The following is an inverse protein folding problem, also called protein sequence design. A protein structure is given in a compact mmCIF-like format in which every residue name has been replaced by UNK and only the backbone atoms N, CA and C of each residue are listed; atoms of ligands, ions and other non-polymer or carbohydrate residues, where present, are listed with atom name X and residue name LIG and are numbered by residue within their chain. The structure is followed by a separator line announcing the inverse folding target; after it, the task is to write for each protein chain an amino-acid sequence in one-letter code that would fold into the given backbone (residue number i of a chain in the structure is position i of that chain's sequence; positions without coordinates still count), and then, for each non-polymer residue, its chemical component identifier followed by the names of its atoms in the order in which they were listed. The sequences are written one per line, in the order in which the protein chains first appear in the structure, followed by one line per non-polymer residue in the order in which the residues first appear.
data_IF_857573356340
#
_entry.id   IF_857573356340
#
_cell.length_a   1.000
_cell.length_b   1.000
_cell.length_c   1.000
_cell.angle_alpha   90.00
_cell.angle_beta   90.00
_cell.angle_gamma   90.00
#
_symmetry.space_group_name_H-M   'P 1'
#
loop_
_entity.id
_entity.type
_entity.pdbx_description
1 polymer ?
#
# COMPACT_ATOMS: atom_id res chain seq x y z
N UNK A 1 9.29 39.92 80.78
CA UNK A 1 8.49 39.22 79.96
C UNK A 1 8.63 39.89 78.31
N UNK A 2 9.61 38.66 77.72
CA UNK A 2 10.24 38.98 76.80
C UNK A 2 9.36 38.01 75.53
N UNK A 3 8.74 38.89 74.31
CA UNK A 3 7.69 37.85 73.73
C UNK A 3 8.75 37.55 72.51
N UNK A 4 8.97 36.20 72.01
CA UNK A 4 9.66 35.79 70.73
C UNK A 4 8.95 36.05 69.65
N UNK A 5 8.84 37.13 68.49
CA UNK A 5 8.54 36.43 67.53
C UNK A 5 8.88 35.70 66.69
N UNK A 6 8.35 34.66 66.11
CA UNK A 6 8.95 33.95 65.28
C UNK A 6 7.70 34.29 63.53
N UNK A 7 9.24 34.27 62.72
CA UNK A 7 9.15 34.75 61.46
C UNK A 7 9.20 33.12 60.62
N UNK A 8 7.81 32.75 60.30
CA UNK A 8 7.90 31.69 59.13
C UNK A 8 8.19 32.35 57.61
N UNK A 9 9.16 31.85 57.38
CA UNK A 9 9.86 31.86 56.08
C UNK A 9 8.90 31.14 55.24
N UNK A 10 7.77 31.60 54.33
CA UNK A 10 7.63 30.65 53.06
C UNK A 10 8.66 30.60 51.77
N UNK A 11 8.90 30.04 51.85
CA UNK A 11 10.26 29.65 50.49
C UNK A 11 8.69 29.36 49.43
N UNK A 12 8.83 29.88 48.27
CA UNK A 12 8.11 29.05 47.38
C UNK A 12 8.45 28.58 46.22
N UNK A 13 8.20 26.84 46.72
CA UNK A 13 8.72 25.79 45.50
C UNK A 13 7.71 25.97 44.50
N UNK A 14 8.38 26.67 43.43
CA UNK A 14 8.33 26.67 41.93
C UNK A 14 8.60 25.37 41.76
N UNK A 15 7.32 24.37 41.68
CA UNK A 15 7.15 23.17 40.60
C UNK A 15 7.49 23.99 39.40
N UNK A 16 8.95 23.43 38.00
CA UNK A 16 8.56 23.86 37.41
C UNK A 16 8.47 22.08 36.55
N UNK A 17 7.07 22.33 36.16
CA UNK A 17 6.60 21.81 35.50
C UNK A 17 7.37 21.59 34.25
N UNK A 18 7.91 19.96 34.20
CA UNK A 18 8.01 20.14 32.62
C UNK A 18 7.24 19.74 32.09
N UNK A 19 6.65 20.68 31.00
CA UNK A 19 5.82 20.14 29.77
C UNK A 19 6.45 19.10 28.76
N UNK A 20 5.83 17.90 29.26
CA UNK A 20 6.34 16.79 28.51
C UNK A 20 5.57 17.15 27.41
N UNK A 21 6.67 17.80 26.39
CA UNK A 21 6.10 17.67 25.01
C UNK A 21 5.43 16.71 24.09
N UNK A 22 4.29 16.55 23.88
CA UNK A 22 3.85 15.37 23.57
C UNK A 22 4.49 15.21 22.00
N UNK A 23 4.45 13.96 21.72
CA UNK A 23 5.77 13.74 20.72
C UNK A 23 4.46 14.20 19.62
N UNK A 24 4.33 15.28 18.64
CA UNK A 24 3.33 15.03 18.21
C UNK A 24 3.80 13.89 16.76
N UNK A 25 2.09 13.37 16.80
CA UNK A 25 2.30 12.36 16.19
C UNK A 25 2.08 12.50 14.60
N UNK A 26 2.47 11.74 13.81
CA UNK A 26 2.76 11.61 12.28
C UNK A 26 1.26 11.06 11.70
N UNK A 27 0.65 11.45 11.00
CA UNK A 27 -0.51 10.53 10.31
C UNK A 27 0.00 10.27 8.83
N UNK A 28 -0.13 9.08 8.38
CA UNK A 28 0.25 8.76 6.93
C UNK A 28 -1.22 8.32 6.62
N UNK A 29 -1.63 8.24 5.71
CA UNK A 29 -2.45 7.48 4.85
C UNK A 29 -1.83 6.66 3.25
N UNK A 30 -2.12 5.58 3.86
CA UNK A 30 -1.01 5.00 2.59
C UNK A 30 -2.29 3.56 1.67
N UNK A 31 -1.83 3.37 0.76
CA UNK A 31 -2.53 2.16 -0.22
C UNK A 31 -2.04 0.83 0.83
N UNK A 32 -3.37 0.47 0.39
CA UNK A 32 -3.97 -0.66 1.64
C UNK A 32 -2.47 -1.66 1.20
N UNK A 33 -2.30 -2.05 0.33
CA UNK A 33 -1.16 -3.14 -0.48
C UNK A 33 0.15 -2.84 0.69
N UNK A 34 -0.16 -1.59 1.46
CA UNK A 34 1.77 -1.26 1.93
C UNK A 34 1.42 -1.82 3.59
N UNK A 35 -0.05 -1.69 4.00
CA UNK A 35 -0.05 -2.39 5.49
C UNK A 35 0.83 -3.03 5.97
N UNK A 36 1.74 -3.98 5.45
CA UNK A 36 2.21 -4.97 5.70
C UNK A 36 3.69 -4.09 6.29
N UNK A 37 4.42 -3.65 4.88
CA UNK A 37 5.65 -3.22 5.08
C UNK A 37 5.95 -1.84 5.86
N UNK A 38 4.84 -0.95 6.21
CA UNK A 38 4.69 0.26 6.79
C UNK A 38 4.64 0.42 8.41
N UNK A 39 3.76 -1.10 8.70
CA UNK A 39 3.91 -1.43 9.97
C UNK A 39 5.37 -1.72 10.84
N UNK A 40 6.21 -2.41 9.94
CA UNK A 40 7.16 -3.24 9.95
C UNK A 40 8.40 -1.54 10.22
N UNK A 41 7.94 -1.06 9.14
CA UNK A 41 8.47 0.26 8.81
C UNK A 41 8.36 1.39 9.99
N UNK A 42 7.58 1.48 10.41
CA UNK A 42 7.08 2.41 11.68
C UNK A 42 7.87 1.77 13.05
N UNK A 43 7.48 0.59 12.97
CA UNK A 43 8.06 0.40 14.34
C UNK A 43 9.56 0.36 14.41
N UNK A 44 10.33 0.08 13.18
CA UNK A 44 12.41 0.36 13.21
C UNK A 44 12.60 1.92 13.33
N UNK A 45 11.25 2.55 12.95
CA UNK A 45 11.62 4.47 12.74
C UNK A 45 11.31 4.53 14.59
N UNK A 46 10.28 3.56 15.03
CA UNK A 46 10.10 4.27 16.20
C UNK A 46 10.99 3.75 17.85
N UNK A 47 12.20 2.89 16.85
CA UNK A 47 12.65 2.48 17.84
C UNK A 47 14.47 2.95 17.83
N UNK A 48 14.21 4.55 16.74
CA UNK A 48 15.63 4.92 16.91
C UNK A 48 15.08 6.18 17.92
N UNK A 49 14.63 6.57 18.08
CA UNK A 49 13.69 6.95 19.22
C UNK A 49 13.23 8.51 18.59
N UNK A 50 12.51 8.36 17.52
CA UNK A 50 11.73 9.35 16.63
C UNK A 50 10.49 8.89 17.17
N UNK A 51 9.23 10.40 16.28
CA UNK A 51 8.53 10.35 16.96
C UNK A 51 7.05 9.52 16.44
N UNK A 52 6.01 8.93 17.23
CA UNK A 52 4.97 8.23 16.79
C UNK A 52 4.52 8.15 15.06
N UNK A 53 4.12 7.26 14.83
CA UNK A 53 3.55 7.52 13.08
C UNK A 53 2.24 6.79 13.42
N UNK A 54 0.99 7.46 12.92
CA UNK A 54 0.01 6.56 12.65
C UNK A 54 -0.62 6.75 11.40
N UNK A 55 -1.10 5.34 11.27
CA UNK A 55 -0.93 4.88 9.99
C UNK A 55 -3.00 4.80 9.69
N UNK A 56 -3.25 4.86 8.47
CA UNK A 56 -4.52 4.78 7.89
C UNK A 56 -4.57 4.30 6.57
N UNK A 57 -5.05 2.79 6.15
CA UNK A 57 -5.19 2.28 5.12
C UNK A 57 -6.11 1.90 4.25
N UNK A 58 -6.53 2.33 2.88
CA UNK A 58 -7.76 2.51 2.18
C UNK A 58 -7.45 2.41 0.69
N UNK A 59 -8.17 2.33 0.20
CA UNK A 59 -7.70 2.33 -1.70
C UNK A 59 -7.17 3.82 -1.69
N UNK A 60 -6.40 4.17 -2.75
CA UNK A 60 -5.82 4.95 -2.74
C UNK A 60 -6.66 6.27 -3.09
N UNK A 61 -7.93 5.86 -3.66
CA UNK A 61 -8.80 6.61 -4.32
C UNK A 61 -9.88 7.20 -3.06
N UNK A 62 -10.16 6.19 -2.29
CA UNK A 62 -10.72 6.78 -0.72
C UNK A 62 -10.09 7.48 0.29
N UNK A 63 -8.14 7.35 -0.06
CA UNK A 63 -7.72 8.48 0.61
C UNK A 63 -7.63 9.59 0.44
N UNK A 64 -7.30 9.76 -1.10
CA UNK A 64 -6.99 10.86 -1.55
C UNK A 64 -8.52 11.69 -1.79
N UNK A 65 -9.61 10.98 -1.68
CA UNK A 65 -10.95 11.85 -1.38
C UNK A 65 -11.24 12.17 -0.21
N UNK A 66 -10.94 11.66 1.35
CA UNK A 66 -10.59 12.22 2.43
C UNK A 66 -9.77 13.54 2.49
N UNK A 67 -8.46 13.28 2.10
CA UNK A 67 -7.71 14.42 2.12
C UNK A 67 -8.43 15.58 1.43
N UNK A 68 -8.69 15.03 0.25
CA UNK A 68 -9.60 16.46 -0.49
C UNK A 68 -10.81 17.01 0.36
N UNK A 69 -11.22 16.18 1.10
CA UNK A 69 -12.64 16.47 2.04
C UNK A 69 -12.12 17.00 3.42
N UNK A 70 -10.94 17.13 3.37
CA UNK A 70 -10.06 17.71 4.99
C UNK A 70 -9.78 17.23 5.68
N UNK A 71 -10.02 15.47 5.70
CA UNK A 71 -9.27 14.77 6.64
C UNK A 71 -7.55 14.86 6.77
N UNK A 72 -7.33 15.27 8.49
CA UNK A 72 -6.05 15.27 9.04
C UNK A 72 -5.15 14.51 7.62
N UNK A 73 -3.85 14.43 7.58
CA UNK A 73 -2.77 13.77 6.76
C UNK A 73 -1.94 14.49 6.97
N UNK A 74 -0.58 13.69 6.88
CA UNK A 74 1.06 14.64 6.75
C UNK A 74 1.46 14.17 5.69
N UNK A 75 1.35 12.82 5.57
CA UNK A 75 1.72 12.23 3.83
C UNK A 75 0.82 11.41 3.57
N UNK A 76 1.01 11.42 2.02
CA UNK A 76 0.12 10.63 1.59
C UNK A 76 0.68 9.85 0.03
N UNK A 77 0.69 8.01 0.72
CA UNK A 77 1.32 6.96 0.05
C UNK A 77 0.13 6.71 -1.08
N UNK A 78 0.33 6.62 -2.55
CA UNK A 78 -0.46 6.06 -3.28
C UNK A 78 -0.25 5.38 -3.78
N UNK A 79 -1.05 3.75 -4.23
CA UNK A 79 -0.71 2.88 -5.75
C UNK A 79 -0.73 3.44 -6.89
N UNK A 80 -0.56 4.48 -7.14
CA UNK A 80 -1.05 4.66 -8.84
C UNK A 80 -0.62 6.48 -8.70
N UNK A 81 -0.64 7.11 -9.86
CA UNK A 81 -0.16 8.20 -10.30
C UNK A 81 -1.28 9.40 -9.83
N UNK A 82 -2.43 8.88 -10.69
CA UNK A 82 -3.93 9.27 -10.95
C UNK A 82 -4.62 9.77 -9.45
N UNK A 83 -4.41 9.51 -8.76
CA UNK A 83 -5.06 9.78 -7.29
C UNK A 83 -3.90 10.79 -6.70
N UNK A 84 -2.64 10.51 -6.50
CA UNK A 84 -1.24 11.66 -6.36
C UNK A 84 -1.76 12.74 -7.25
N UNK A 85 -1.87 12.73 -8.36
CA UNK A 85 -1.97 13.94 -9.53
C UNK A 85 -3.13 15.06 -9.38
N UNK A 86 -4.62 13.76 -8.59
CA UNK A 86 -5.86 14.52 -8.41
C UNK A 86 -5.40 15.53 -7.28
N UNK A 87 -4.50 15.26 -5.71
CA UNK A 87 -4.53 16.42 -4.91
C UNK A 87 -3.61 17.13 -5.10
N UNK A 88 -2.54 17.03 -6.26
CA UNK A 88 -1.60 17.74 -6.75
C UNK A 88 -2.27 19.51 -7.40
N UNK A 89 -3.60 18.63 -8.35
CA UNK A 89 -4.83 19.82 -8.55
C UNK A 89 -5.33 20.38 -8.11
N UNK A 90 -6.21 19.81 -6.73
CA UNK A 90 -6.67 20.25 -5.53
C UNK A 90 -5.73 21.05 -5.03
N UNK A 91 -4.70 21.35 -5.36
CA UNK A 91 -3.56 22.43 -4.78
C UNK A 91 -3.02 21.66 -3.41
N UNK A 92 -3.62 20.81 -2.77
CA UNK A 92 -3.35 19.87 -1.93
C UNK A 92 -1.96 19.50 -1.57
N UNK A 93 -1.10 19.09 -2.71
CA UNK A 93 0.18 18.46 -2.78
C UNK A 93 0.70 19.66 -3.93
N UNK A 94 2.13 19.84 -3.54
CA UNK A 94 2.81 20.20 -4.75
C UNK A 94 3.74 19.62 -5.34
N UNK A 95 4.11 19.75 -6.40
CA UNK A 95 4.68 18.84 -7.27
C UNK A 95 5.98 18.53 -7.01
N UNK A 96 6.70 19.81 -6.18
CA UNK A 96 8.08 19.62 -5.70
C UNK A 96 8.01 18.19 -4.34
N UNK A 97 7.07 18.34 -3.44
CA UNK A 97 6.59 17.51 -2.60
C UNK A 97 6.64 16.19 -2.76
N UNK A 98 6.46 15.81 -3.93
CA UNK A 98 5.80 14.35 -4.32
C UNK A 98 7.30 13.62 -4.89
N UNK A 99 7.42 12.47 -5.03
CA UNK A 99 8.42 11.44 -4.97
C UNK A 99 8.06 10.02 -5.21
N UNK A 100 8.55 9.34 -6.11
CA UNK A 100 7.99 8.11 -6.54
C UNK A 100 8.76 7.31 -5.63
N UNK A 101 8.14 6.68 -4.84
CA UNK A 101 8.61 5.44 -3.26
C UNK A 101 9.10 4.12 -4.19
N UNK A 102 7.84 3.52 -4.88
CA UNK A 102 8.31 2.27 -4.62
C UNK A 102 7.82 1.64 -6.69
N UNK A 103 8.00 0.19 -7.06
CA UNK A 103 7.34 0.24 -7.85
C UNK A 103 6.71 -1.13 -7.66
N UNK A 104 5.32 -2.01 -8.42
CA UNK A 104 4.67 -3.30 -8.03
C UNK A 104 4.56 -4.11 -9.24
N UNK A 105 4.09 -4.83 -9.57
CA UNK A 105 3.51 -6.14 -10.21
C UNK A 105 2.42 -6.68 -10.42
N UNK A 106 1.69 -6.42 -11.48
CA UNK A 106 0.36 -7.15 -11.75
C UNK A 106 0.38 -8.68 -11.58
N UNK A 107 -0.45 -9.53 -10.82
CA UNK A 107 -0.31 -10.98 -10.57
C UNK A 107 -1.79 -11.51 -10.77
N UNK A 108 -1.84 -12.74 -11.33
CA UNK A 108 -3.41 -13.47 -10.68
C UNK A 108 -2.83 -14.65 -10.22
N UNK A 109 -3.74 -14.66 -8.98
CA UNK A 109 -3.82 -16.06 -8.11
C UNK A 109 -4.63 -16.57 -7.45
N UNK A 110 -4.40 -17.70 -7.31
CA UNK A 110 -5.61 -18.50 -6.64
C UNK A 110 -4.95 -19.34 -5.16
N UNK A 111 -6.29 -19.96 -4.20
CA UNK A 111 -6.38 -20.20 -3.24
C UNK A 111 -4.79 -21.22 -3.39
N UNK A 112 -4.32 -21.22 -2.35
CA UNK A 112 -3.38 -22.71 -2.66
C UNK A 112 -4.10 -24.11 -1.70
N UNK A 113 -4.00 -24.79 -3.07
CA UNK A 113 -4.99 -26.17 -2.68
C UNK A 113 -4.65 -27.00 -1.41
N UNK A 114 -5.64 -27.56 -0.74
CA UNK A 114 -4.99 -28.02 0.81
C UNK A 114 -4.17 -29.58 0.91
N UNK A 115 -4.01 -29.61 -0.23
CA UNK A 115 -3.15 -30.66 -0.97
C UNK A 115 -1.74 -30.73 -0.39
N UNK A 116 -1.32 -29.39 0.07
CA UNK A 116 -0.32 -28.83 0.90
C UNK A 116 1.00 -29.12 -0.28
N UNK A 117 0.62 -28.87 -1.34
CA UNK A 117 2.06 -28.95 -2.52
C UNK A 117 2.66 -27.72 -2.19
N UNK A 118 3.78 -27.83 -1.30
CA UNK A 118 4.65 -27.08 -0.61
C UNK A 118 4.68 -25.75 -1.65
N UNK A 119 4.50 -24.40 -1.14
CA UNK A 119 5.11 -22.97 -1.86
C UNK A 119 7.11 -23.74 -1.90
N UNK A 120 7.48 -24.58 -2.93
CA UNK A 120 8.98 -24.46 -3.31
C UNK A 120 9.34 -23.26 -4.03
N UNK A 121 10.57 -22.31 -3.29
CA UNK A 121 11.03 -21.68 -3.83
C UNK A 121 10.77 -21.08 -5.24
N UNK A 122 10.75 -22.12 -6.19
CA UNK A 122 10.15 -22.20 -8.28
C UNK A 122 9.15 -22.67 -8.05
N UNK A 123 7.90 -21.53 -7.74
CA UNK A 123 6.42 -21.57 -7.95
C UNK A 123 6.42 -21.05 -9.71
N UNK A 124 6.69 -21.61 -10.23
CA UNK A 124 6.77 -21.38 -11.78
C UNK A 124 4.88 -20.77 -12.49
N UNK A 125 4.88 -19.86 -12.76
CA UNK A 125 3.17 -19.54 -13.21
C UNK A 125 2.68 -20.56 -14.09
N UNK A 126 1.45 -21.08 -13.74
CA UNK A 126 0.86 -22.39 -14.50
C UNK A 126 0.23 -21.55 -15.70
N UNK A 127 -0.12 -20.07 -16.09
CA UNK A 127 -0.43 -20.28 -17.09
C UNK A 127 -0.09 -18.47 -17.77
N UNK A 128 0.41 -18.55 -19.00
CA UNK A 128 0.95 -17.59 -20.13
C UNK A 128 0.09 -16.67 -20.01
N UNK A 129 0.10 -15.11 -19.90
CA UNK A 129 -0.88 -14.29 -20.12
C UNK A 129 0.11 -13.38 -21.12
N UNK A 130 0.27 -14.29 -22.24
CA UNK A 130 0.17 -13.06 -23.65
C UNK A 130 -1.03 -13.65 -24.71
N UNK A 131 -1.65 -12.20 -25.23
CA UNK A 131 -2.61 -11.83 -26.13
C UNK A 131 -2.54 -13.23 -27.28
N UNK A 132 -3.28 -13.90 -26.73
CA UNK A 132 -3.20 -15.06 -27.70
C UNK A 132 -4.63 -16.21 -28.20
N UNK A 133 -5.42 -17.01 -28.97
CA UNK A 133 -6.17 -17.28 -29.35
C UNK A 133 -6.16 -18.59 -27.86
N UNK A 134 -7.55 -18.81 -27.49
CA UNK A 134 -7.47 -19.75 -26.50
C UNK A 134 -7.26 -19.13 -24.82
N UNK A 135 -6.55 -18.15 -24.71
CA UNK A 135 -6.41 -17.65 -23.12
C UNK A 135 -7.70 -17.26 -22.83
N UNK A 136 -8.62 -17.31 -23.02
CA UNK A 136 -10.05 -16.82 -22.37
C UNK A 136 -10.52 -17.98 -21.87
N UNK A 137 -10.06 -19.14 -22.72
CA UNK A 137 -10.91 -20.77 -22.57
C UNK A 137 -10.01 -21.07 -21.26
N UNK A 138 -8.75 -20.47 -21.06
CA UNK A 138 -7.81 -21.35 -20.14
C UNK A 138 -8.05 -20.61 -18.73
N UNK A 139 -8.50 -19.29 -18.66
CA UNK A 139 -8.70 -18.55 -17.65
C UNK A 139 -10.37 -19.02 -16.78
N UNK A 140 -11.48 -19.34 -17.99
CA UNK A 140 -12.67 -20.09 -17.83
C UNK A 140 -12.26 -21.15 -16.87
N UNK A 141 -11.40 -22.49 -17.86
CA UNK A 141 -11.07 -23.63 -16.94
C UNK A 141 -11.08 -23.68 -15.57
N UNK A 142 -10.08 -22.85 -15.14
CA UNK A 142 -9.45 -22.38 -13.84
C UNK A 142 -10.82 -22.17 -13.09
N UNK A 143 -11.03 -21.03 -13.56
CA UNK A 143 -12.54 -20.00 -13.04
C UNK A 143 -13.31 -21.15 -12.68
N UNK A 144 -13.77 -22.27 -13.86
CA UNK A 144 -15.53 -22.80 -13.35
C UNK A 144 -16.15 -21.66 -13.16
N UNK A 145 -17.23 -22.32 -12.46
CA UNK A 145 -18.42 -21.42 -12.42
C UNK A 145 -18.18 -20.02 -11.35
N UNK A 146 -17.04 -19.96 -10.84
CA UNK A 146 -16.96 -18.74 -9.81
C UNK A 146 -16.34 -17.27 -10.57
N UNK A 147 -15.78 -16.79 -9.42
CA UNK A 147 -15.86 -15.15 -10.26
C UNK A 147 -14.05 -14.63 -9.82
N UNK A 148 -13.63 -13.70 -10.46
CA UNK A 148 -12.43 -13.04 -10.16
C UNK A 148 -12.57 -11.90 -9.31
N UNK A 149 -11.73 -12.02 -8.03
CA UNK A 149 -11.67 -10.88 -7.36
C UNK A 149 -10.56 -9.84 -7.33
N UNK A 150 -10.81 -8.49 -7.72
CA UNK A 150 -10.04 -7.71 -7.76
C UNK A 150 -10.91 -6.43 -7.49
N UNK A 151 -9.49 -5.19 -7.19
CA UNK A 151 -10.22 -4.12 -7.08
C UNK A 151 -11.29 -3.42 -7.58
N UNK A 152 -12.25 -2.96 -7.33
CA UNK A 152 -12.99 -1.88 -8.26
C UNK A 152 -12.36 -1.51 -9.82
N UNK A 153 -12.31 -2.04 -10.61
CA UNK A 153 -11.97 -1.44 -12.09
C UNK A 153 -12.45 0.40 -12.49
N UNK A 154 -13.57 0.74 -11.52
CA UNK A 154 -13.66 2.27 -11.78
C UNK A 154 -12.67 2.93 -11.37
N UNK A 155 -12.67 2.92 -9.87
CA UNK A 155 -11.80 3.79 -8.95
C UNK A 155 -9.88 3.42 -8.05
N UNK A 156 -10.51 1.96 -8.08
CA UNK A 156 -9.25 1.13 -6.93
C UNK A 156 -8.14 0.31 -8.32
N UNK A 157 -6.54 1.50 -7.82
CA UNK A 157 -6.00 1.44 -8.87
C UNK A 157 -5.58 -0.20 -9.46
N UNK A 158 -5.21 -1.01 -8.03
CA UNK A 158 -5.34 -2.36 -8.34
C UNK A 158 -6.12 -2.99 -9.48
N UNK A 159 -7.54 -2.44 -9.53
CA UNK A 159 -9.07 -2.02 -10.45
C UNK A 159 -8.75 -2.30 -11.81
N UNK A 160 -7.83 -0.64 -12.16
CA UNK A 160 -7.85 -0.05 -12.70
C UNK A 160 -6.86 -0.51 -14.05
N UNK A 161 -5.44 -1.11 -12.91
CA UNK A 161 -4.35 -1.98 -13.72
C UNK A 161 -4.81 -2.91 -13.95
N UNK A 162 -6.29 -3.73 -13.69
CA UNK A 162 -6.32 -5.42 -13.85
C UNK A 162 -7.19 -5.08 -14.99
N UNK A 163 -8.01 -4.23 -14.77
CA UNK A 163 -8.73 -3.73 -16.50
C UNK A 163 -7.85 -3.12 -17.88
N UNK A 164 -7.18 -2.60 -17.37
CA UNK A 164 -6.04 -2.52 -18.43
C UNK A 164 -5.11 -3.67 -19.02
N UNK A 165 -4.89 -4.36 -17.99
CA UNK A 165 -4.78 -5.91 -18.37
C UNK A 165 -5.43 -6.71 -18.95
N UNK A 166 -6.48 -6.69 -18.53
CA UNK A 166 -7.30 -7.52 -19.86
C UNK A 166 -7.61 -7.20 -20.57
N UNK A 167 -7.67 -6.08 -20.91
CA UNK A 167 -8.25 -5.27 -21.91
C UNK A 167 -6.90 -5.76 -23.08
N UNK A 168 -6.17 -5.28 -22.58
CA UNK A 168 -4.18 -5.73 -23.57
C UNK A 168 -4.55 -7.05 -23.85
N UNK A 169 -5.05 -7.87 -23.30
CA UNK A 169 -4.81 -9.72 -23.46
C UNK A 169 -6.31 -9.57 -24.34
N UNK A 170 -7.10 -8.88 -24.46
CA UNK A 170 -8.30 -9.25 -25.33
C UNK A 170 -9.37 -9.92 -24.81
N UNK A 171 -8.88 -10.01 -23.63
CA UNK A 171 -10.54 -11.13 -22.01
C UNK A 171 -11.10 -10.29 -21.48
N UNK A 172 -11.11 -8.74 -21.56
CA UNK A 172 -11.98 -8.42 -20.87
C UNK A 172 -13.40 -8.13 -21.01
N UNK A 173 -13.89 -7.80 -22.20
CA UNK A 173 -15.44 -8.15 -22.56
C UNK A 173 -16.06 -9.58 -22.04
N UNK A 174 -15.53 -10.82 -22.05
CA UNK A 174 -15.76 -11.85 -21.51
C UNK A 174 -15.67 -11.72 -20.08
N UNK A 175 -14.79 -11.41 -19.54
CA UNK A 175 -14.73 -11.74 -18.28
C UNK A 175 -15.04 -10.48 -17.18
N UNK A 176 -15.70 -9.33 -17.73
CA UNK A 176 -16.39 -8.81 -16.78
C UNK A 176 -17.32 -8.54 -15.99
N UNK A 177 -17.95 -9.23 -16.23
CA UNK A 177 -19.78 -9.55 -15.60
C UNK A 177 -19.29 -11.03 -14.72
N UNK A 178 -17.46 -11.82 -14.63
CA UNK A 178 -16.98 -12.73 -13.85
C UNK A 178 -16.47 -11.81 -12.82
N UNK A 179 -16.65 -10.66 -12.52
CA UNK A 179 -15.82 -10.19 -11.53
C UNK A 179 -16.29 -9.94 -10.11
N UNK A 180 -15.37 -10.10 -8.92
CA UNK A 180 -15.89 -9.46 -7.62
C UNK A 180 -15.66 -8.45 -7.59
N UNK A 181 -16.13 -6.93 -7.59
CA UNK A 181 -14.94 -5.82 -7.30
C UNK A 181 -15.04 -5.60 -5.78
N UNK A 182 -13.71 -5.43 -5.12
CA UNK A 182 -13.86 -4.70 -3.78
C UNK A 182 -12.96 -3.47 -3.72
N UNK A 183 -13.66 -3.38 -2.15
CA UNK A 183 -12.75 -1.72 -2.43
C UNK A 183 -11.59 -1.43 -1.95
N UNK A 184 -10.98 -2.60 -1.89
CA UNK A 184 -9.39 -2.34 -2.24
C UNK A 184 -9.06 -3.69 -3.08
N UNK A 185 -7.54 -3.49 -2.89
CA UNK A 185 -6.96 -4.51 -3.53
C UNK A 185 -6.51 -5.97 -2.07
N UNK A 186 -6.42 -5.52 -1.00
CA UNK A 186 -6.16 -6.62 0.06
C UNK A 186 -7.22 -7.37 0.55
N UNK A 187 -9.08 -6.55 0.43
CA UNK A 187 -10.14 -7.04 0.10
C UNK A 187 -9.95 -8.72 -0.96
N UNK A 188 -9.59 -8.01 -2.05
CA UNK A 188 -9.54 -8.76 -3.07
C UNK A 188 -8.69 -10.54 -3.01
N UNK A 189 -7.45 -10.11 -2.17
CA UNK A 189 -6.15 -11.10 -1.50
C UNK A 189 -7.29 -11.76 -0.70
N UNK A 190 -7.85 -11.43 0.26
CA UNK A 190 -8.55 -11.90 1.37
C UNK A 190 -9.75 -13.13 1.05
N UNK A 191 -10.19 -13.01 -0.01
CA UNK A 191 -11.29 -13.53 -1.18
C UNK A 191 -10.74 -15.07 -1.46
N UNK A 192 -9.92 -14.51 -2.20
CA UNK A 192 -8.98 -15.32 -2.50
C UNK A 192 -8.11 -16.40 -1.46
N UNK A 193 -7.94 -15.86 -0.37
CA UNK A 193 -7.09 -16.57 0.75
C UNK A 193 -8.66 -17.39 1.38
N UNK A 194 -9.60 -16.81 1.38
CA UNK A 194 -10.55 -17.84 1.87
C UNK A 194 -11.50 -18.68 1.18
N UNK A 195 -10.60 -19.42 -0.21
CA UNK A 195 -11.43 -20.03 -0.91
C UNK A 195 -13.28 -19.25 -1.81
N UNK A 196 -13.39 -17.52 -1.38
CA UNK A 196 -14.28 -17.35 -1.79
C UNK A 196 -14.32 -17.04 -3.04
N UNK A 197 -13.19 -16.44 -3.53
CA UNK A 197 -12.96 -16.45 -5.13
C UNK A 197 -11.64 -17.69 -5.46
N UNK A 198 -11.87 -18.33 -6.66
CA UNK A 198 -11.36 -19.16 -7.29
C UNK A 198 -9.77 -18.72 -8.02
N UNK A 199 -10.08 -17.27 -8.25
CA UNK A 199 -9.10 -16.34 -8.98
C UNK A 199 -9.00 -15.04 -8.22
N UNK A 200 -8.20 -14.40 -8.42
CA UNK A 200 -7.95 -12.87 -7.67
C UNK A 200 -7.02 -12.21 -8.78
N UNK A 201 -7.08 -11.05 -9.46
CA UNK A 201 -6.08 -10.06 -9.37
C UNK A 201 -5.83 -9.22 -8.81
N UNK A 202 -4.55 -9.04 -8.17
CA UNK A 202 -3.80 -8.17 -7.26
C UNK A 202 -2.26 -7.91 -7.38
N UNK A 203 -1.61 -6.83 -6.41
CA UNK A 203 -0.58 -7.06 -6.02
C UNK A 203 0.52 -8.08 -6.38
N UNK A 204 1.59 -8.13 -6.89
CA UNK A 204 2.86 -8.95 -6.57
C UNK A 204 3.32 -8.89 -4.98
N UNK A 205 3.07 -8.20 -4.66
CA UNK A 205 3.24 -7.67 -3.06
C UNK A 205 2.32 -8.72 -2.04
N UNK A 206 1.50 -8.74 -2.76
CA UNK A 206 0.12 -9.24 -1.64
C UNK A 206 0.03 -11.25 -1.54
N UNK A 207 0.65 -11.38 -2.76
CA UNK A 207 0.85 -12.70 -2.86
C UNK A 207 2.24 -13.05 -2.45
N UNK A 208 3.30 -12.35 -2.08
CA UNK A 208 3.91 -12.59 -1.84
C UNK A 208 4.27 -12.72 -0.42
N UNK A 209 3.27 -11.80 0.54
CA UNK A 209 2.86 -12.06 1.63
C UNK A 209 2.36 -12.89 1.82
N UNK A 210 1.41 -13.65 1.15
CA UNK A 210 0.51 -14.31 1.93
C UNK A 210 1.06 -15.52 1.88
N UNK A 211 0.73 -16.57 3.18
CA UNK A 211 1.02 -17.92 2.83
C UNK A 211 -0.18 -19.28 2.26
N UNK A 212 -1.20 -18.48 2.05
CA UNK A 212 -2.39 -19.30 1.64
C UNK A 212 -2.92 -18.83 -0.39
N UNK A 213 -2.17 -18.23 -0.75
CA UNK A 213 -2.40 -18.47 -1.98
C UNK A 213 -0.97 -18.91 -2.98
N UNK A 214 -1.60 -19.29 -4.07
CA UNK A 214 -0.42 -19.78 -5.51
C UNK A 214 -0.49 -19.07 -6.29
N UNK A 215 0.75 -18.51 -6.87
CA UNK A 215 0.99 -17.89 -8.46
C UNK A 215 0.29 -18.73 -9.69
N UNK A 216 -0.46 -18.11 -10.37
CA UNK A 216 -1.52 -18.51 -11.87
C UNK A 216 -0.50 -18.67 -12.90
N UNK A 217 -0.55 -16.80 -12.42
CA UNK A 217 0.05 -15.83 -13.83
C UNK A 217 0.61 -14.71 -13.25
N UNK A 218 1.92 -14.35 -14.22
CA UNK A 218 2.22 -12.72 -13.79
C UNK A 218 1.97 -12.06 -14.92
N UNK A 219 0.98 -10.70 -14.39
CA UNK A 219 0.70 -9.92 -16.55
C UNK A 219 1.99 -9.21 -16.68
N UNK A 220 2.00 -9.33 -18.34
CA UNK A 220 3.29 -8.42 -18.72
C UNK A 220 3.18 -6.95 -18.55
N UNK A 221 4.24 -6.58 -17.76
CA UNK A 221 4.43 -5.09 -18.08
C UNK A 221 3.80 -4.39 -18.74
N UNK A 222 3.84 -4.67 -20.14
CA UNK A 222 3.21 -3.81 -21.04
C UNK A 222 1.94 -3.68 -21.14
N UNK A 223 0.92 -4.94 -20.41
CA UNK A 223 -0.29 -5.02 -20.73
C UNK A 223 -1.34 -4.02 -19.84
N UNK A 224 -0.41 -2.98 -18.84
CA UNK A 224 -1.15 -1.99 -18.54
C UNK A 224 -0.03 -0.69 -18.34
N UNK A 225 -0.68 0.23 -17.38
CA UNK A 225 0.30 1.75 -17.18
C UNK A 225 1.46 1.15 -16.18
N UNK A 226 2.47 1.15 -15.96
CA UNK A 226 3.80 1.07 -14.64
C UNK A 226 3.18 1.42 -13.36
N UNK A 227 3.12 0.35 -13.03
CA UNK A 227 2.91 0.36 -10.98
C UNK A 227 3.35 1.00 -10.32
N UNK A 228 3.08 2.79 -10.14
CA UNK A 228 4.16 3.56 -9.11
C UNK A 228 3.46 3.68 -7.99
N UNK A 229 4.25 3.94 -6.87
CA UNK A 229 3.48 4.44 -6.09
C UNK A 229 4.57 5.29 -5.10
N UNK A 230 3.94 6.66 -5.86
CA UNK A 230 3.91 8.19 -5.04
C UNK A 230 3.66 8.62 -4.19
N UNK A 231 4.48 9.27 -2.71
CA UNK A 231 4.79 9.56 -2.00
C UNK A 231 4.52 11.11 -2.23
N UNK A 232 3.43 11.67 -1.01
CA UNK A 232 3.06 13.34 -0.97
C UNK A 232 3.36 13.52 0.04
N UNK A 233 3.56 14.68 0.45
CA UNK A 233 3.82 15.27 1.45
C UNK A 233 2.83 16.79 1.40
N UNK A 234 1.25 16.69 2.68
CA UNK A 234 0.47 17.27 2.50
C UNK A 234 1.04 19.27 3.66
N UNK A 235 1.86 18.23 4.56
CA UNK A 235 2.55 19.14 5.71
C UNK A 235 4.35 19.27 5.52
N UNK A 236 5.00 20.21 6.20
CA UNK A 236 6.01 19.87 5.95
C UNK A 236 6.95 20.76 7.18
N UNK A 237 6.73 19.91 8.26
CA UNK A 237 7.59 19.87 9.59
C UNK A 237 8.51 19.12 9.40
N UNK A 238 9.29 19.34 10.72
CA UNK A 238 10.92 18.00 10.60
C UNK A 238 10.68 16.90 10.71
N UNK A 239 9.53 16.65 11.50
CA UNK A 239 9.22 14.88 11.73
C UNK A 239 8.50 14.56 10.48
N UNK A 240 8.03 15.28 9.46
CA UNK A 240 7.37 14.91 8.12
C UNK A 240 7.91 14.37 7.56
N UNK A 241 8.93 15.67 7.51
CA UNK A 241 10.77 15.47 6.47
C UNK A 241 11.92 14.06 7.11
N UNK A 242 11.80 14.05 8.18
CA UNK A 242 12.58 12.81 8.81
C UNK A 242 12.29 11.56 8.40
N UNK A 243 10.73 11.67 8.55
CA UNK A 243 10.23 9.74 8.49
C UNK A 243 9.99 9.88 6.80
N UNK A 244 9.98 10.87 5.96
CA UNK A 244 10.02 10.36 4.58
C UNK A 244 11.56 10.01 4.07
N UNK A 245 12.21 10.81 4.79
CA UNK A 245 14.22 10.42 4.55
C UNK A 245 13.93 8.70 5.45
N UNK A 246 13.50 8.12 6.40
CA UNK A 246 13.52 7.13 6.81
C UNK A 246 12.54 6.39 5.45
N UNK A 247 11.40 6.76 4.81
CA UNK A 247 11.15 5.85 4.17
C UNK A 247 11.72 5.36 2.45
N UNK A 248 13.42 6.60 2.40
CA UNK A 248 13.90 6.29 1.19
C UNK A 248 15.32 5.71 1.79
N UNK A 249 15.44 5.04 3.18
CA UNK A 249 16.58 4.41 3.93
C UNK A 249 16.95 2.94 3.14
N UNK A 250 17.74 2.46 3.10
CA UNK A 250 18.43 1.34 2.77
C UNK A 250 17.49 0.42 3.91
N UNK A 251 17.27 0.87 5.24
CA UNK A 251 16.37 -0.35 6.04
C UNK A 251 14.92 -0.31 5.61
N UNK A 252 14.44 0.79 4.77
CA UNK A 252 12.85 0.49 4.92
C UNK A 252 13.10 0.54 3.21
N UNK A 253 14.21 0.48 2.38
CA UNK A 253 13.98 -0.70 1.03
C UNK A 253 14.28 -2.41 1.03
N UNK A 254 15.29 -2.03 2.39
CA UNK A 254 15.18 -3.56 2.70
C UNK A 254 13.60 -4.46 2.85
N UNK A 255 13.03 -3.35 3.78
CA UNK A 255 11.69 -3.85 4.33
C UNK A 255 10.46 -4.16 2.83
N UNK A 256 10.91 -2.78 2.61
CA UNK A 256 10.16 -3.06 1.24
C UNK A 256 10.21 -4.26 0.05
N UNK A 257 11.40 -4.54 0.19
CA UNK A 257 11.41 -5.32 -1.26
C UNK A 257 11.72 -6.57 -0.40
N UNK A 258 11.36 -7.20 0.76
CA UNK A 258 11.42 -7.90 1.43
C UNK A 258 10.08 -8.66 1.67
N UNK A 259 9.28 -7.82 0.98
CA UNK A 259 7.51 -7.49 1.42
C UNK A 259 7.02 -7.76 -0.40
N UNK A 260 8.01 -7.88 -1.18
CA UNK A 260 7.61 -8.15 -2.93
C UNK A 260 7.65 -6.51 -3.64
N UNK A 261 7.78 -5.40 -3.08
CA UNK A 261 7.68 -4.62 -3.75
C UNK A 261 9.25 -4.28 -4.53
N UNK A 262 9.35 -3.48 -5.81
CA UNK A 262 10.28 -2.89 -6.65
C UNK A 262 10.50 -1.86 -6.51
N UNK A 263 11.84 -1.25 -6.11
CA UNK A 263 12.52 -0.26 -5.71
C UNK A 263 12.54 0.92 -6.81
N UNK A 264 12.64 2.13 -6.85
CA UNK A 264 12.58 3.15 -7.81
C UNK A 264 14.30 2.82 -8.61
N UNK A 265 15.04 2.58 -8.32
CA UNK A 265 16.11 2.32 -8.74
C UNK A 265 16.00 1.07 -10.35
N UNK A 266 15.20 0.02 -9.94
CA UNK A 266 14.52 -1.07 -11.01
C UNK A 266 13.33 -0.24 -12.19
N UNK A 267 12.82 0.43 -11.91
CA UNK A 267 12.25 1.21 -12.65
C UNK A 267 12.54 2.21 -13.60
N UNK A 268 14.10 2.75 -13.17
CA UNK A 268 14.57 3.33 -14.06
C UNK A 268 16.20 3.00 -15.36
N UNK A 269 15.89 1.56 -14.87
CA UNK A 269 16.76 0.54 -15.88
C UNK A 269 16.16 0.17 -17.03
N UNK A 270 14.75 0.28 -16.88
CA UNK A 270 13.91 -0.47 -17.85
C UNK A 270 13.32 0.81 -18.90
N UNK A 271 13.87 2.02 -19.43
CA UNK A 271 13.57 2.74 -20.53
C UNK A 271 14.83 2.05 -22.00
#
# INVERSE_FOLDING_TARGET
MLGAVFLLLFWPWTVIGQEKKEAQSLTVFAAASLTVPLQKITTAYTETGAGRVDLSFAASSTLARQIAAGAPCDIFISADRAWMDHLIEEGLITPENRRNLLGNALVMVAPLDSRGESASEDIQPTLNLSPRFGLEGEIMAILGSGRIAMGDPAYVPAGIYGREALMSLGVWMNLRHRLIPTANDRLATVLVERGEAPLGIVYASDSHTSHALRLVAAFPQSSHTPIVYPLGLISDSAAVRDFRDFLFSEKASAIFTGSGFQTIEFLSGNR
#
